data_IF_982494646854
#
_entry.id   IF_982494646854
#
_cell.length_a   1.000
_cell.length_b   1.000
_cell.length_c   1.000
_cell.angle_alpha   90.00
_cell.angle_beta   90.00
_cell.angle_gamma   90.00
#
_symmetry.space_group_name_H-M   'P 1'
#
loop_
_entity.id
_entity.type
_entity.pdbx_description
1 polymer ?
#
# COMPACT_ATOMS: atom_id res chain seq x y z
N UNK A 1 0.86 -5.17 -21.92
CA UNK A 1 0.38 -6.06 -21.59
C UNK A 1 -0.99 -6.21 -20.80
N UNK A 2 -1.67 -6.97 -22.08
CA UNK A 2 -3.03 -6.52 -22.25
C UNK A 2 -3.38 -8.68 -21.59
N UNK A 3 -3.47 -8.69 -20.11
CA UNK A 3 -4.02 -10.18 -19.68
C UNK A 3 -5.16 -10.49 -19.92
N UNK A 4 -5.05 -11.67 -20.42
CA UNK A 4 -6.73 -11.75 -20.70
C UNK A 4 -6.80 -12.66 -19.81
N UNK A 5 -7.88 -11.85 -18.71
CA UNK A 5 -8.71 -12.39 -17.49
C UNK A 5 -10.06 -12.97 -18.04
N UNK A 6 -9.85 -14.81 -18.39
CA UNK A 6 -11.17 -15.52 -18.94
C UNK A 6 -11.30 -15.80 -17.38
N UNK A 7 -12.19 -15.39 -16.55
CA UNK A 7 -12.71 -15.97 -15.71
C UNK A 7 -13.41 -17.25 -16.19
N UNK A 8 -13.16 -18.74 -16.46
CA UNK A 8 -13.52 -19.82 -16.42
C UNK A 8 -14.45 -20.45 -15.41
N UNK A 9 -15.86 -20.10 -15.14
CA UNK A 9 -17.08 -20.48 -14.45
C UNK A 9 -17.01 -21.69 -13.93
N UNK A 10 -15.95 -22.47 -13.53
CA UNK A 10 -16.04 -23.85 -13.23
C UNK A 10 -17.43 -23.88 -12.79
N UNK A 11 -18.28 -24.98 -13.11
CA UNK A 11 -19.37 -24.49 -11.94
C UNK A 11 -19.61 -25.64 -10.67
N UNK A 12 -18.49 -25.86 -10.43
CA UNK A 12 -18.04 -26.71 -8.91
C UNK A 12 -17.46 -25.71 -8.01
N UNK A 13 -16.92 -24.25 -8.41
CA UNK A 13 -16.36 -23.50 -7.63
C UNK A 13 -17.00 -22.69 -6.84
N UNK A 14 -18.39 -22.50 -7.13
CA UNK A 14 -19.84 -21.98 -6.38
C UNK A 14 -20.56 -22.70 -5.33
N UNK A 15 -20.21 -23.66 -5.32
CA UNK A 15 -21.13 -24.77 -4.48
C UNK A 15 -20.57 -24.48 -3.42
N UNK A 16 -21.89 -23.93 -2.07
CA UNK A 16 -21.66 -23.56 -1.07
C UNK A 16 -21.70 -21.70 -0.35
N UNK A 17 -22.44 -21.17 -0.35
CA UNK A 17 -22.96 -19.93 0.45
C UNK A 17 -21.45 -18.93 0.93
N UNK A 18 -20.95 -18.71 0.16
CA UNK A 18 -19.99 -17.97 0.63
C UNK A 18 -20.17 -16.14 0.90
N UNK A 19 -19.99 -16.37 2.14
CA UNK A 19 -20.31 -15.20 3.21
C UNK A 19 -18.97 -14.41 2.96
N UNK A 20 -19.40 -13.47 2.71
CA UNK A 20 -18.08 -12.15 2.36
C UNK A 20 -16.92 -12.83 3.60
N UNK A 21 -15.88 -13.00 2.98
CA UNK A 21 -14.96 -13.41 3.26
C UNK A 21 -14.11 -11.84 4.13
N UNK A 22 -14.36 -11.07 3.80
CA UNK A 22 -13.66 -9.69 4.06
C UNK A 22 -15.45 -8.67 4.47
N UNK A 23 -15.54 -8.49 5.68
CA UNK A 23 -16.75 -7.20 6.00
C UNK A 23 -16.51 -6.31 5.28
N UNK A 24 -17.60 -5.30 5.18
CA UNK A 24 -17.23 -4.04 4.41
C UNK A 24 -16.11 -2.94 4.71
N UNK A 25 -16.08 -2.91 6.44
CA UNK A 25 -14.92 -2.16 7.18
C UNK A 25 -13.67 -2.90 7.05
N UNK A 26 -13.57 -3.88 7.39
CA UNK A 26 -12.05 -4.43 6.95
C UNK A 26 -11.85 -4.08 5.54
N UNK A 27 -12.64 -4.74 4.41
CA UNK A 27 -12.65 -4.17 3.36
C UNK A 27 -12.01 -2.94 3.16
N UNK A 28 -12.31 -1.91 3.74
CA UNK A 28 -12.10 -0.72 3.74
C UNK A 28 -10.85 -0.03 4.32
N UNK A 29 -10.53 -0.92 5.35
CA UNK A 29 -9.02 -0.48 6.01
C UNK A 29 -8.06 -1.37 5.01
N UNK A 30 -8.03 -2.54 4.32
CA UNK A 30 -7.85 -2.78 3.50
C UNK A 30 -7.32 -1.89 2.40
N UNK A 31 -8.35 -1.84 1.83
CA UNK A 31 -8.19 -0.51 0.44
C UNK A 31 -7.88 0.37 0.93
N UNK A 32 -7.41 1.41 2.29
CA UNK A 32 -6.79 2.31 2.38
C UNK A 32 -5.61 2.17 2.58
N UNK A 33 -5.27 0.86 3.09
CA UNK A 33 -3.21 0.47 3.13
C UNK A 33 -3.14 0.30 1.38
N UNK A 34 -3.94 -0.55 0.40
CA UNK A 34 -3.63 -0.57 -0.99
C UNK A 34 -3.47 0.30 -1.49
N UNK A 35 -4.41 1.35 -1.50
CA UNK A 35 -4.08 3.19 -2.16
C UNK A 35 -3.26 3.86 -1.77
N UNK A 36 -2.76 3.63 -0.38
CA UNK A 36 -1.50 3.79 0.38
C UNK A 36 -0.05 3.33 -0.92
N UNK A 37 -0.11 2.09 -0.36
CA UNK A 37 0.67 1.30 -1.51
C UNK A 37 0.48 1.38 -2.52
N UNK A 38 -0.23 1.85 -3.78
CA UNK A 38 -0.35 2.21 -5.24
C UNK A 38 0.53 3.00 -5.65
N UNK A 39 1.15 4.19 -5.09
CA UNK A 39 2.12 4.99 -5.57
C UNK A 39 3.44 4.69 -5.54
N UNK A 40 4.26 4.43 -6.59
CA UNK A 40 5.99 4.10 -6.62
C UNK A 40 7.18 4.50 -5.59
N UNK A 41 6.84 6.13 -5.28
CA UNK A 41 7.37 6.90 -4.17
C UNK A 41 7.04 6.45 -2.98
N UNK A 42 5.70 5.92 -2.80
CA UNK A 42 5.22 5.89 -1.12
C UNK A 42 6.06 4.38 -1.05
N UNK A 43 6.27 3.56 -2.29
CA UNK A 43 6.92 1.66 -1.94
C UNK A 43 8.14 2.30 -1.54
N UNK A 44 8.83 3.45 -2.62
CA UNK A 44 10.42 3.20 -2.06
C UNK A 44 10.60 4.38 -1.01
N UNK A 45 9.58 4.74 -0.44
CA UNK A 45 10.06 5.30 0.79
C UNK A 45 9.76 4.50 2.03
N UNK A 46 8.65 3.32 2.10
CA UNK A 46 8.72 2.54 3.06
C UNK A 46 10.04 1.72 3.13
N UNK A 47 10.67 0.81 2.03
CA UNK A 47 11.63 0.33 1.88
C UNK A 47 12.77 0.94 1.97
N UNK A 48 12.97 2.35 1.98
CA UNK A 48 13.83 3.22 2.55
C UNK A 48 14.08 2.91 4.41
N UNK A 49 13.09 3.22 4.71
CA UNK A 49 12.62 3.36 6.06
C UNK A 49 13.14 2.13 6.40
N UNK A 50 12.43 1.01 6.04
CA UNK A 50 12.95 -0.77 6.16
C UNK A 50 14.37 -1.56 6.31
N UNK A 51 15.19 -0.01 5.38
CA UNK A 51 16.50 -1.04 5.42
C UNK A 51 17.33 0.17 6.53
N UNK A 52 16.93 1.46 7.17
CA UNK A 52 17.38 2.25 8.19
C UNK A 52 17.34 1.21 9.50
N UNK A 53 18.35 1.89 10.13
CA UNK A 53 18.00 0.77 11.50
C UNK A 53 17.14 1.32 12.90
N UNK A 54 16.73 -0.23 13.49
CA UNK A 54 15.56 0.30 13.98
C UNK A 54 14.55 0.67 13.02
N UNK A 55 14.29 0.31 11.54
CA UNK A 55 13.40 0.37 10.88
C UNK A 55 13.04 2.11 10.89
N UNK A 56 13.67 3.30 11.16
CA UNK A 56 13.58 4.58 11.58
C UNK A 56 13.81 5.51 9.66
N UNK A 57 13.71 6.38 9.69
CA UNK A 57 14.59 7.38 8.98
C UNK A 57 14.09 8.78 9.27
N UNK A 58 15.09 9.45 9.41
CA UNK A 58 15.02 10.94 9.01
C UNK A 58 14.48 11.34 8.15
N UNK A 59 13.63 12.37 7.99
CA UNK A 59 13.08 12.76 6.56
C UNK A 59 13.91 13.98 5.36
N UNK A 60 15.14 14.00 6.15
CA UNK A 60 15.80 14.28 5.43
C UNK A 60 16.64 13.59 4.66
N UNK A 61 17.17 12.38 5.05
CA UNK A 61 18.14 11.28 4.80
C UNK A 61 16.74 10.45 3.53
N UNK A 62 15.54 11.19 3.85
CA UNK A 62 14.54 10.41 2.77
C UNK A 62 14.29 11.59 1.34
N UNK A 63 14.84 12.35 1.39
CA UNK A 63 14.29 13.79 0.39
C UNK A 63 15.18 13.26 -0.97
N UNK A 64 16.52 12.73 -0.61
CA UNK A 64 17.64 13.05 -1.37
C UNK A 64 17.04 11.48 -2.31
N UNK A 65 17.64 10.06 -1.95
CA UNK A 65 17.05 8.97 -2.77
C UNK A 65 15.77 9.02 -3.34
N UNK A 66 15.01 10.03 -3.43
CA UNK A 66 13.55 9.81 -4.10
C UNK A 66 13.70 11.02 -4.95
N UNK A 67 14.30 12.15 -4.86
CA UNK A 67 14.59 12.93 -5.96
C UNK A 67 13.86 14.22 -5.78
N UNK A 68 12.99 14.36 -4.58
CA UNK A 68 11.84 15.25 -4.07
C UNK A 68 12.24 15.91 -3.41
N UNK A 69 11.21 17.26 -3.16
CA UNK A 69 10.93 18.13 -2.18
C UNK A 69 11.09 17.56 -0.91
N UNK A 70 11.26 18.16 0.28
CA UNK A 70 10.59 18.16 1.48
C UNK A 70 9.24 17.49 1.77
N UNK A 71 8.72 19.01 0.92
CA UNK A 71 6.91 19.10 0.92
C UNK A 71 6.25 17.72 0.27
N UNK A 72 7.14 17.57 -0.51
CA UNK A 72 6.57 16.70 -1.10
C UNK A 72 6.66 15.21 -0.67
N UNK A 73 7.94 14.81 -0.05
CA UNK A 73 8.10 13.92 0.87
C UNK A 73 7.12 13.76 2.26
N UNK A 74 6.52 14.78 2.56
CA UNK A 74 5.89 14.99 3.85
C UNK A 74 4.57 14.70 3.91
N UNK A 75 4.48 14.99 2.45
CA UNK A 75 3.17 14.70 1.77
C UNK A 75 2.31 13.12 1.77
N UNK A 76 3.74 12.54 1.19
CA UNK A 76 3.49 11.22 1.05
C UNK A 76 3.52 10.33 2.85
N UNK A 77 4.22 11.11 3.59
CA UNK A 77 4.63 10.20 5.02
C UNK A 77 3.31 10.29 5.77
N UNK A 78 2.30 11.70 5.48
CA UNK A 78 1.38 11.92 6.08
C UNK A 78 0.21 10.65 5.59
N UNK A 79 -0.11 10.20 4.27
CA UNK A 79 -0.45 9.55 3.43
C UNK A 79 -0.02 7.87 3.84
N UNK A 80 1.36 7.52 4.49
CA UNK A 80 1.31 6.65 4.76
C UNK A 80 1.26 6.31 6.27
N UNK A 81 1.18 7.37 7.05
CA UNK A 81 0.50 7.48 8.25
C UNK A 81 -0.83 7.40 8.44
N UNK A 82 -1.71 8.15 7.57
CA UNK A 82 -2.67 7.76 7.72
C UNK A 82 -3.79 5.94 7.35
N UNK A 83 -2.80 6.05 6.94
CA UNK A 83 -2.85 4.33 5.86
C UNK A 83 -2.46 3.31 7.37
N UNK A 84 -1.71 4.00 8.53
CA UNK A 84 -1.12 2.99 9.11
C UNK A 84 0.24 2.46 9.06
N UNK A 85 0.87 2.60 8.42
CA UNK A 85 2.15 2.01 7.72
C UNK A 85 2.86 3.01 8.24
N UNK A 86 2.76 3.68 8.97
CA UNK A 86 4.77 4.60 9.46
C UNK A 86 4.01 5.19 10.51
N UNK A 87 4.76 5.97 11.45
CA UNK A 87 4.21 6.70 12.81
C UNK A 87 5.26 8.01 13.00
#
# INVERSE_FOLDING_TARGET
MTLPVTIVADEACCATGREPRVGGEEAERIARVFKALGDPTRVKLLSLIGAGEGGEACICDLTEPVGLSQGTVSHHMKLLAEAGLVT
#
